data_IF_449900698442
#
_entry.id   IF_449900698442
#
_cell.length_a   1.000
_cell.length_b   1.000
_cell.length_c   1.000
_cell.angle_alpha   90.00
_cell.angle_beta   90.00
_cell.angle_gamma   90.00
#
_symmetry.space_group_name_H-M   'P 1'
#
loop_
_entity.id
_entity.type
_entity.pdbx_description
1 polymer ?
#
# COMPACT_ATOMS: atom_id res chain seq x y z
N UNK A 1 -3.36 8.04 -20.73
CA UNK A 1 -4.46 6.94 -20.58
C UNK A 1 -4.34 6.70 -19.69
N UNK A 2 -3.27 5.88 -19.09
CA UNK A 2 -2.81 4.74 -18.06
C UNK A 2 -2.95 5.80 -16.94
N UNK A 3 -2.36 6.70 -16.97
CA UNK A 3 -2.64 7.79 -15.60
C UNK A 3 -4.03 7.98 -14.70
N UNK A 4 -4.61 8.42 -15.76
CA UNK A 4 -6.55 8.38 -15.38
C UNK A 4 -6.82 7.18 -15.24
N UNK A 5 -6.61 6.43 -15.61
CA UNK A 5 -7.24 4.84 -14.74
C UNK A 5 -6.72 4.44 -13.21
N UNK A 6 -5.58 4.49 -13.25
CA UNK A 6 -4.48 4.52 -12.44
C UNK A 6 -5.14 5.70 -11.13
N UNK A 7 -5.31 6.70 -11.38
CA UNK A 7 -6.02 7.68 -10.53
C UNK A 7 -7.59 7.47 -10.15
N UNK A 8 -8.35 6.83 -10.85
CA UNK A 8 -9.39 6.47 -10.96
C UNK A 8 -9.77 5.50 -10.25
N UNK A 9 -8.55 4.17 -10.30
CA UNK A 9 -8.69 3.47 -9.30
C UNK A 9 -8.19 3.56 -7.94
N UNK A 10 -7.23 4.41 -7.81
CA UNK A 10 -6.70 4.76 -6.45
C UNK A 10 -8.04 5.65 -5.69
N UNK A 11 -8.42 6.20 -6.56
CA UNK A 11 -10.26 7.18 -5.61
C UNK A 11 -11.17 5.73 -5.41
N UNK A 12 -11.57 4.67 -6.22
CA UNK A 12 -12.39 3.98 -5.91
C UNK A 12 -11.64 2.93 -4.51
N UNK A 13 -10.29 2.54 -4.48
CA UNK A 13 -9.98 1.99 -3.90
C UNK A 13 -9.97 2.76 -2.19
N UNK A 14 -9.68 4.25 -2.38
CA UNK A 14 -9.87 4.88 -1.19
C UNK A 14 -11.41 5.13 -0.74
N UNK A 15 -11.98 5.37 -1.17
CA UNK A 15 -13.83 5.45 -1.39
C UNK A 15 -14.16 4.03 -0.55
N UNK A 16 -13.81 3.07 -0.81
CA UNK A 16 -14.03 1.44 -0.72
C UNK A 16 -13.15 1.46 0.74
N UNK A 17 -12.34 1.63 1.04
CA UNK A 17 -11.34 1.24 2.31
C UNK A 17 -12.24 2.38 3.46
N UNK A 18 -12.54 3.40 2.79
CA UNK A 18 -13.01 4.79 4.02
C UNK A 18 -14.77 3.77 4.13
N UNK A 19 -15.27 3.18 3.26
CA UNK A 19 -16.46 2.53 3.80
C UNK A 19 -16.12 1.16 4.85
N UNK A 20 -15.63 0.81 4.43
CA UNK A 20 -15.10 -0.56 5.15
C UNK A 20 -14.58 -0.34 6.62
N UNK A 21 -13.59 0.77 6.95
CA UNK A 21 -13.31 1.44 8.30
C UNK A 21 -14.62 1.79 9.27
N UNK A 22 -15.26 2.35 8.04
CA UNK A 22 -16.59 3.11 9.25
C UNK A 22 -17.10 1.90 9.75
N UNK A 23 -17.63 0.51 8.69
CA UNK A 23 -17.80 -0.90 9.11
C UNK A 23 -17.35 -1.56 9.75
N UNK A 24 -16.04 -1.11 9.82
CA UNK A 24 -14.99 -2.17 10.88
C UNK A 24 -15.52 -1.45 12.42
N UNK A 25 -15.42 -0.22 12.56
CA UNK A 25 -15.52 0.76 13.44
C UNK A 25 -16.97 0.23 14.45
N UNK A 26 -18.24 -0.35 13.65
CA UNK A 26 -19.40 -0.49 14.01
C UNK A 26 -19.49 -1.88 14.66
N UNK A 27 -18.68 -3.28 14.03
CA UNK A 27 -18.43 -4.12 14.00
C UNK A 27 -17.82 -4.20 15.34
N UNK A 28 -16.67 -3.33 15.61
CA UNK A 28 -15.64 -3.56 16.88
C UNK A 28 -16.73 -2.80 18.21
N UNK A 29 -17.66 -2.30 17.92
CA UNK A 29 -18.34 -1.60 18.86
C UNK A 29 -19.37 -2.22 19.37
N UNK A 30 -20.49 -3.25 18.40
CA UNK A 30 -20.93 -4.45 18.44
C UNK A 30 -20.26 -5.56 19.47
N UNK A 31 -18.98 -5.99 19.10
CA UNK A 31 -18.09 -6.96 19.44
C UNK A 31 -18.07 -6.28 20.86
N UNK A 32 -17.37 -5.00 21.47
CA UNK A 32 -17.00 -5.27 22.44
C UNK A 32 -18.15 -5.26 23.62
N UNK A 33 -19.03 -5.71 23.56
CA UNK A 33 -20.58 -5.85 24.12
C UNK A 33 -20.91 -7.31 24.78
N UNK A 34 -20.09 -8.03 23.62
CA UNK A 34 -20.22 -9.48 23.47
C UNK A 34 -18.60 -10.12 24.39
N UNK A 35 -18.74 -11.65 25.03
CA UNK A 35 -17.81 -11.98 25.65
C UNK A 35 -17.79 -13.63 25.37
N UNK A 36 -16.72 -13.95 25.90
CA UNK A 36 -16.34 -15.38 25.59
C UNK A 36 -15.82 -15.99 24.44
N UNK A 37 -15.38 -16.98 23.90
CA UNK A 37 -14.88 -17.83 22.46
C UNK A 37 -15.94 -16.92 21.50
N UNK A 38 -16.65 -16.62 21.60
CA UNK A 38 -17.62 -16.02 20.45
C UNK A 38 -16.67 -14.36 20.06
N UNK A 39 -16.43 -14.05 20.44
CA UNK A 39 -15.33 -12.76 21.12
C UNK A 39 -14.26 -13.20 20.27
N UNK A 40 -13.63 -13.88 20.36
CA UNK A 40 -12.07 -14.42 19.92
C UNK A 40 -12.47 -14.47 18.47
N UNK A 41 -13.28 -15.53 18.14
CA UNK A 41 -13.64 -15.88 16.71
C UNK A 41 -13.90 -13.97 15.64
N UNK A 42 -14.72 -13.72 16.08
CA UNK A 42 -15.18 -12.06 15.11
C UNK A 42 -13.97 -11.11 15.51
N UNK A 43 -13.14 -11.02 16.59
CA UNK A 43 -11.85 -10.38 16.44
C UNK A 43 -10.80 -10.96 15.53
N UNK A 44 -10.86 -12.34 15.31
CA UNK A 44 -9.90 -12.18 14.34
C UNK A 44 -10.56 -12.19 12.90
N UNK A 45 -12.26 -12.30 12.46
CA UNK A 45 -12.61 -12.39 11.45
C UNK A 45 -11.80 -10.67 11.52
N UNK A 46 -12.40 -9.78 11.78
CA UNK A 46 -11.99 -8.21 12.10
C UNK A 46 -10.81 -8.19 11.80
N UNK A 47 -9.73 -8.68 12.24
CA UNK A 47 -8.55 -8.66 12.07
C UNK A 47 -7.95 -8.79 10.32
N UNK A 48 -8.60 -9.97 9.98
CA UNK A 48 -8.79 -10.20 8.57
C UNK A 48 -8.86 -9.21 7.38
N UNK A 49 -10.16 -8.61 8.49
CA UNK A 49 -10.98 -7.53 7.23
C UNK A 49 -9.91 -6.37 6.96
N UNK A 50 -9.46 -6.22 8.86
CA UNK A 50 -8.38 -4.58 8.48
C UNK A 50 -7.16 -5.19 7.48
N UNK A 51 -6.82 -6.63 7.84
CA UNK A 51 -5.10 -7.00 6.74
C UNK A 51 -5.66 -6.45 5.40
N UNK A 52 -6.75 -7.01 4.93
CA UNK A 52 -7.35 -6.10 3.36
C UNK A 52 -7.12 -4.85 3.30
N UNK A 53 -7.66 -4.29 4.21
CA UNK A 53 -7.73 -2.59 4.37
C UNK A 53 -6.03 -2.28 4.51
N UNK A 54 -5.40 -3.17 4.81
CA UNK A 54 -3.67 -2.60 4.82
C UNK A 54 -3.21 -3.08 3.54
N UNK A 55 -3.68 -4.30 3.08
CA UNK A 55 -3.32 -3.99 1.64
C UNK A 55 -3.75 -3.37 0.48
N UNK A 56 -4.91 -2.91 0.39
CA UNK A 56 -5.25 -2.27 -0.24
C UNK A 56 -4.93 -0.82 -0.01
N UNK A 57 -4.54 0.04 0.86
CA UNK A 57 -3.71 0.92 0.95
C UNK A 57 -2.21 1.38 0.67
N UNK A 58 -1.52 0.38 1.21
CA UNK A 58 0.02 -0.28 0.64
C UNK A 58 -0.52 -0.46 -1.03
N UNK A 59 -1.23 -1.14 -1.53
CA UNK A 59 -1.67 -1.23 -3.31
C UNK A 59 -2.23 0.43 -3.89
N UNK A 60 -2.85 0.99 -3.08
CA UNK A 60 -2.84 2.68 -3.43
C UNK A 60 -1.54 3.66 -3.68
N UNK A 61 -0.62 3.03 -2.55
CA UNK A 61 0.62 3.69 -2.20
C UNK A 61 1.49 3.41 -3.33
N UNK A 62 1.43 2.44 -4.35
CA UNK A 62 2.16 1.85 -4.96
C UNK A 62 1.27 2.17 -6.51
N UNK A 63 0.30 2.97 -6.54
CA UNK A 63 -0.19 3.04 -7.68
C UNK A 63 -0.08 4.51 -7.73
N UNK A 64 0.14 5.17 -6.72
CA UNK A 64 0.41 6.73 -6.49
C UNK A 64 1.76 7.24 -6.99
N UNK A 65 2.89 5.89 -6.67
CA UNK A 65 4.31 6.51 -7.77
C UNK A 65 3.99 6.02 -8.62
N UNK A 66 3.12 4.83 -9.00
CA UNK A 66 2.97 4.55 -11.00
C UNK A 66 2.33 5.99 -11.51
N UNK A 67 1.47 6.72 -11.44
CA UNK A 67 0.95 7.32 -11.25
C UNK A 67 2.17 8.57 -11.81
N UNK A 68 2.91 8.94 -10.98
CA UNK A 68 3.80 9.79 -11.04
C UNK A 68 5.40 9.41 -11.78
N UNK A 69 5.59 7.81 -11.83
CA UNK A 69 6.47 7.61 -13.27
C UNK A 69 5.40 7.30 -14.94
N UNK A 70 4.42 7.46 -14.63
CA UNK A 70 3.91 7.21 -16.14
C UNK A 70 3.65 8.84 -16.25
N UNK A 71 3.64 9.47 -15.76
CA UNK A 71 3.81 11.18 -15.86
C UNK A 71 5.14 11.71 -16.41
N UNK A 72 6.60 11.19 -15.84
CA UNK A 72 7.65 11.61 -15.77
C UNK A 72 8.11 10.70 -17.37
N UNK A 73 7.80 9.47 -17.75
CA UNK A 73 7.72 9.04 -18.85
C UNK A 73 7.19 9.83 -19.99
N UNK A 74 5.63 10.39 -19.80
CA UNK A 74 5.61 10.91 -21.07
C UNK A 74 5.52 12.27 -21.08
N UNK A 75 6.43 13.03 -20.12
CA UNK A 75 7.26 14.04 -20.23
C UNK A 75 8.13 13.82 -20.97
N UNK A 76 9.01 12.82 -20.99
CA UNK A 76 10.48 12.35 -21.84
C UNK A 76 10.17 11.28 -23.37
N UNK A 77 8.63 11.56 -23.33
CA UNK A 77 8.16 10.56 -24.35
C UNK A 77 9.19 10.68 -25.91
N UNK A 78 9.47 12.09 -26.25
CA UNK A 78 10.20 12.56 -27.37
C UNK A 78 11.51 11.53 -27.25
N UNK A 79 11.92 12.05 -26.04
CA UNK A 79 13.44 11.18 -26.06
C UNK A 79 13.05 9.51 -26.02
N UNK A 80 12.34 8.69 -25.24
CA UNK A 80 12.49 7.93 -25.27
C UNK A 80 12.01 7.55 -26.76
N UNK A 81 11.25 8.02 -27.69
CA UNK A 81 11.13 7.58 -28.81
C UNK A 81 12.85 7.92 -29.32
N UNK A 82 14.12 8.46 -29.31
CA UNK A 82 15.32 9.08 -30.06
C UNK A 82 15.95 7.45 -29.54
N UNK A 83 16.84 7.31 -30.39
CA UNK A 83 18.02 6.22 -30.00
C UNK A 83 19.09 6.46 -28.94
N UNK A 84 19.02 7.89 -27.96
CA UNK A 84 19.93 8.15 -26.91
C UNK A 84 18.44 8.44 -25.52
N UNK A 85 18.54 6.76 -25.18
CA UNK A 85 17.95 6.93 -23.90
C UNK A 85 18.87 7.08 -23.03
N UNK A 86 18.69 8.32 -22.16
CA UNK A 86 19.31 8.66 -20.92
C UNK A 86 19.55 7.45 -19.76
N UNK A 87 20.31 7.28 -18.83
CA UNK A 87 20.75 6.21 -17.88
C UNK A 87 19.44 6.05 -17.21
N UNK A 88 18.74 7.67 -16.51
CA UNK A 88 17.37 8.06 -15.70
C UNK A 88 16.32 7.53 -16.04
N UNK A 89 16.35 7.49 -17.87
CA UNK A 89 14.94 6.92 -18.86
C UNK A 89 15.24 5.27 -18.83
N UNK A 90 16.31 4.52 -19.06
CA UNK A 90 16.39 3.23 -18.71
C UNK A 90 16.21 2.58 -17.15
N UNK A 91 16.37 3.27 -16.27
CA UNK A 91 16.37 3.16 -15.04
C UNK A 91 14.12 3.66 -14.75
N UNK A 92 14.25 4.15 -15.00
CA UNK A 92 12.58 4.54 -14.95
C UNK A 92 11.93 3.25 -16.02
N UNK A 93 12.20 3.02 -16.91
CA UNK A 93 11.30 1.85 -17.86
C UNK A 93 11.71 0.18 -16.92
N UNK A 94 13.01 0.04 -16.87
CA UNK A 94 13.12 -1.01 -15.73
C UNK A 94 12.25 -1.25 -14.70
N UNK A 95 12.18 -0.21 -13.73
CA UNK A 95 11.08 0.11 -12.97
C UNK A 95 9.56 -0.49 -12.87
N UNK A 96 9.29 0.35 -14.28
CA UNK A 96 8.20 -0.17 -14.93
C UNK A 96 7.76 -1.36 -15.24
N UNK A 97 8.81 -2.04 -15.59
CA UNK A 97 8.73 -3.19 -15.79
C UNK A 97 9.00 -4.08 -14.76
N UNK A 98 9.29 -4.11 -13.54
CA UNK A 98 9.36 -4.76 -12.44
C UNK A 98 7.64 -5.06 -11.69
N UNK A 99 7.80 -3.40 -11.72
CA UNK A 99 6.50 -3.30 -10.63
C UNK A 99 5.26 -4.24 -12.13
N UNK A 100 5.10 -4.34 -13.04
CA UNK A 100 4.13 -4.72 -14.12
C UNK A 100 3.54 -6.69 -13.10
N UNK A 101 4.48 -6.76 -12.40
CA UNK A 101 4.05 -8.46 -12.08
C UNK A 101 3.45 -8.30 -10.70
N UNK A 102 3.36 -6.95 -10.03
CA UNK A 102 2.83 -6.82 -9.06
C UNK A 102 1.39 -6.33 -9.36
N UNK A 103 1.38 -5.30 -10.57
CA UNK A 103 -0.19 -4.51 -10.69
C UNK A 103 -1.08 -5.24 -11.57
N UNK A 104 -2.26 -5.72 -11.54
CA UNK A 104 -3.52 -6.06 -12.05
C UNK A 104 -3.39 -4.79 -12.88
N UNK A 105 -3.37 -4.03 -13.91
CA UNK A 105 -4.21 -3.21 -14.92
C UNK A 105 -3.58 -3.64 -15.80
N UNK A 106 -4.80 -3.92 -16.91
CA UNK A 106 -4.20 -4.17 -18.65
C UNK A 106 -3.73 -3.20 -19.30
N UNK A 107 -4.34 -2.11 -18.81
CA UNK A 107 -4.05 -0.78 -19.77
C UNK A 107 -2.25 -0.60 -19.13
N UNK A 108 -1.42 -1.26 -17.94
CA UNK A 108 -0.47 -0.56 -17.83
C UNK A 108 0.45 -1.75 -18.35
N UNK A 109 -0.10 -3.31 -18.33
CA UNK A 109 0.34 -4.44 -18.96
C UNK A 109 0.58 -3.89 -20.28
N UNK A 110 -0.64 -3.33 -21.16
CA UNK A 110 -0.38 -3.37 -22.27
C UNK A 110 1.03 -1.90 -22.78
N UNK A 111 1.42 -0.90 -21.85
CA UNK A 111 2.29 -0.43 -21.86
C UNK A 111 3.83 -0.64 -21.73
N UNK A 112 3.86 -1.37 -20.51
CA UNK A 112 5.05 -2.70 -20.43
C UNK A 112 5.20 -3.17 -21.49
N UNK A 113 4.36 -3.90 -21.96
CA UNK A 113 4.52 -4.83 -23.51
C UNK A 113 5.03 -4.13 -25.12
N UNK A 114 4.86 -3.03 -25.55
CA UNK A 114 5.15 -1.81 -26.04
C UNK A 114 6.82 -1.58 -25.66
N UNK A 115 7.07 -1.17 -24.24
CA UNK A 115 8.65 -1.09 -23.64
C UNK A 115 8.92 -2.30 -23.88
N UNK A 116 8.67 -3.48 -23.34
CA UNK A 116 9.55 -4.66 -24.02
C UNK A 116 9.40 -4.94 -25.23
N UNK A 117 8.97 -4.59 -26.56
CA UNK A 117 9.03 -4.91 -27.31
C UNK A 117 9.89 -3.48 -28.43
N UNK A 118 10.13 -2.72 -27.31
CA UNK A 118 11.46 -1.36 -28.03
C UNK A 118 12.44 -2.18 -27.60
N UNK A 119 12.62 -2.31 -26.45
CA UNK A 119 14.11 -2.79 -25.80
C UNK A 119 14.59 -4.34 -25.96
N UNK A 120 13.43 -4.92 -26.04
CA UNK A 120 14.09 -6.54 -26.66
C UNK A 120 13.37 -7.38 -24.94
N UNK A 121 13.31 -8.58 -25.27
CA UNK A 121 12.99 -9.76 -23.87
C UNK A 121 14.27 -9.78 -23.10
N UNK A 122 15.47 -9.83 -23.51
CA UNK A 122 16.64 -9.70 -22.08
C UNK A 122 16.60 -8.56 -21.54
N UNK A 123 16.80 -7.27 -22.18
CA UNK A 123 15.72 -6.41 -21.39
C UNK A 123 14.75 -6.42 -20.14
N UNK A 124 13.91 -6.99 -20.46
CA UNK A 124 12.56 -7.16 -19.73
C UNK A 124 13.32 -8.21 -18.42
N UNK A 125 13.95 -8.93 -18.83
CA UNK A 125 13.98 -10.63 -17.73
C UNK A 125 14.98 -9.91 -16.82
N UNK A 126 15.93 -8.73 -17.29
CA UNK A 126 16.92 -8.68 -16.62
C UNK A 126 16.26 -7.48 -15.44
N UNK A 127 15.24 -6.50 -15.86
CA UNK A 127 14.67 -5.55 -14.86
C UNK A 127 14.03 -6.36 -14.01
N UNK A 128 13.30 -7.32 -14.08
CA UNK A 128 12.75 -8.80 -13.14
C UNK A 128 13.78 -8.71 -12.07
N UNK A 129 14.62 -9.02 -12.52
CA UNK A 129 15.89 -9.91 -11.69
C UNK A 129 16.61 -8.93 -10.61
N UNK A 130 16.64 -7.56 -11.59
CA UNK A 130 17.65 -6.99 -10.53
C UNK A 130 16.72 -5.39 -11.00
N UNK A 131 16.20 -5.08 -10.02
CA UNK A 131 15.42 -3.62 -9.53
C UNK A 131 16.19 -3.17 -9.43
N UNK A 132 17.02 -1.88 -9.83
CA UNK A 132 17.19 -0.63 -9.90
C UNK A 132 16.89 0.22 -8.26
N UNK A 133 15.27 0.03 -7.77
CA UNK A 133 14.87 1.21 -6.71
C UNK A 133 14.60 0.09 -5.85
N UNK A 134 15.23 -0.11 -4.48
CA UNK A 134 15.05 -1.06 -3.51
C UNK A 134 14.02 -0.46 -2.72
N UNK A 135 13.59 0.91 -2.79
CA UNK A 135 12.29 1.12 -1.93
C UNK A 135 10.87 1.14 -2.58
N UNK A 136 10.82 0.73 -3.94
CA UNK A 136 9.62 -0.04 -4.27
C UNK A 136 9.68 -1.72 -4.44
N UNK A 137 11.02 -2.30 -4.45
CA UNK A 137 10.87 -3.22 -4.20
C UNK A 137 10.41 -3.96 -2.64
N UNK A 138 10.70 -2.54 -2.13
CA UNK A 138 9.91 -3.16 -0.88
C UNK A 138 8.69 -2.75 -0.83
N UNK A 139 8.25 -1.62 -1.11
CA UNK A 139 6.87 -1.22 -1.46
C UNK A 139 5.71 -2.72 -1.79
N UNK A 140 6.21 -3.64 -3.03
CA UNK A 140 6.18 -4.35 -3.88
C UNK A 140 6.04 -5.77 -3.04
N UNK A 141 7.20 -6.37 -2.16
CA UNK A 141 7.05 -7.19 -1.23
C UNK A 141 6.02 -7.03 0.02
N UNK A 142 5.68 -6.03 0.59
CA UNK A 142 4.77 -6.08 1.31
C UNK A 142 4.72 -7.51 2.55
N UNK A 143 6.34 -6.43 3.40
CA UNK A 143 6.41 -7.95 4.16
C UNK A 143 5.94 -7.71 5.76
N UNK A 144 5.20 -6.82 5.98
CA UNK A 144 4.78 -6.69 7.84
C UNK A 144 3.25 -6.52 7.66
N UNK A 145 2.42 -7.62 7.04
CA UNK A 145 1.27 -7.07 7.26
C UNK A 145 0.42 -7.19 8.96
N UNK A 146 1.15 -8.35 9.57
CA UNK A 146 0.57 -8.52 11.07
C UNK A 146 0.75 -7.38 12.28
N UNK A 147 1.84 -6.93 12.14
CA UNK A 147 2.09 -5.59 13.12
C UNK A 147 1.06 -4.42 12.67
N UNK A 148 1.36 -4.05 11.23
CA UNK A 148 0.26 -3.09 10.60
C UNK A 148 -1.02 -3.46 10.75
N UNK A 149 -1.79 -4.46 11.06
CA UNK A 149 -3.02 -4.73 11.11
C UNK A 149 -3.26 -4.50 13.22
N UNK A 150 -2.27 -4.62 13.89
CA UNK A 150 -2.49 -4.34 15.25
C UNK A 150 -2.38 -2.92 15.28
N UNK A 151 -1.58 -2.13 14.59
CA UNK A 151 -1.68 -0.46 14.82
C UNK A 151 -3.16 -0.13 14.21
N UNK A 152 -3.40 -0.57 13.14
CA UNK A 152 -4.76 -0.25 12.76
C UNK A 152 -5.88 -0.70 13.52
N UNK A 153 -5.85 -1.12 13.94
CA UNK A 153 -6.73 -2.10 14.99
C UNK A 153 -6.78 -1.02 16.19
N UNK A 154 -5.69 -0.59 16.92
CA UNK A 154 -5.56 0.40 17.89
C UNK A 154 -6.18 1.30 17.78
N UNK A 155 -5.55 1.84 16.50
CA UNK A 155 -6.04 3.59 16.00
C UNK A 155 -7.55 3.96 15.57
N UNK A 156 -8.02 2.32 15.25
CA UNK A 156 -9.90 2.12 15.21
C UNK A 156 -10.23 2.56 16.51
N UNK A 157 -10.35 1.80 17.53
CA UNK A 157 -10.00 1.90 18.80
C UNK A 157 -10.24 2.73 19.35
N UNK A 158 -9.04 3.40 19.59
CA UNK A 158 -9.00 5.02 19.70
C UNK A 158 -9.39 6.13 18.99
N UNK A 159 -9.50 6.38 17.98
CA UNK A 159 -10.61 7.26 17.41
C UNK A 159 -12.09 7.31 17.67
N UNK A 160 -12.27 5.82 17.83
CA UNK A 160 -13.94 5.56 18.16
C UNK A 160 -14.52 5.11 19.56
N UNK A 161 -13.13 5.41 20.29
CA UNK A 161 -13.17 5.34 22.25
C UNK A 161 -14.16 4.28 22.12
N UNK A 162 -13.33 2.98 21.52
CA UNK A 162 -13.98 1.34 21.63
C UNK A 162 -13.37 0.61 22.84
N UNK A 163 -13.80 0.57 24.00
CA UNK A 163 -12.56 -0.16 25.24
C UNK A 163 -13.03 -1.90 25.04
N UNK A 164 -12.07 -2.36 23.80
CA UNK A 164 -12.01 -3.95 23.77
C UNK A 164 -12.03 -4.48 25.56
N UNK A 165 -12.90 -5.47 25.69
CA UNK A 165 -13.06 -6.38 26.81
C UNK A 165 -12.07 -7.39 27.10
N UNK A 166 -10.66 -6.47 26.72
CA UNK A 166 -9.52 -7.97 27.36
C UNK A 166 -8.50 -7.45 27.11
N UNK A 167 -8.10 -6.23 28.29
CA UNK A 167 -6.67 -6.51 28.68
C UNK A 167 -6.48 -6.95 29.67
N UNK A 168 -6.20 -8.16 29.48
CA UNK A 168 -4.91 -8.85 29.81
C UNK A 168 -4.08 -8.06 29.75
N UNK A 169 -3.68 -6.78 30.77
CA UNK A 169 -2.21 -6.69 31.08
C UNK A 169 -1.29 -7.73 30.88
N UNK A 170 -0.74 -7.75 29.95
CA UNK A 170 0.62 -8.11 29.75
C UNK A 170 1.61 -8.41 28.73
N UNK A 171 1.73 -7.24 27.52
CA UNK A 171 3.19 -7.02 27.30
C UNK A 171 4.04 -5.92 27.69
N UNK A 172 4.33 -5.45 28.64
CA UNK A 172 5.50 -4.52 28.78
C UNK A 172 6.20 -4.14 27.41
N UNK A 173 6.51 -3.01 27.20
CA UNK A 173 6.97 -2.51 26.58
C UNK A 173 8.28 -2.96 26.65
N UNK A 174 9.61 -3.40 25.39
CA UNK A 174 10.71 -3.37 25.12
C UNK A 174 10.84 -1.66 24.58
N UNK A 175 11.64 -1.13 25.14
CA UNK A 175 12.29 -0.09 24.88
C UNK A 175 14.06 -0.76 23.93
N UNK A 176 14.23 -0.78 23.04
CA UNK A 176 15.81 -0.52 22.54
C UNK A 176 15.87 -0.15 21.80
N UNK A 177 16.89 0.72 21.89
CA UNK A 177 17.06 1.94 20.37
C UNK A 177 17.95 0.48 19.73
N UNK A 178 17.90 0.88 18.51
CA UNK A 178 19.21 1.27 17.31
C UNK A 178 18.60 1.71 15.90
N UNK A 179 18.53 2.90 15.46
CA UNK A 179 19.21 3.00 14.58
C UNK A 179 18.13 2.90 12.95
N UNK A 180 17.67 3.61 12.63
CA UNK A 180 17.32 4.39 10.83
C UNK A 180 16.29 3.75 10.65
N UNK A 181 15.28 3.51 11.20
CA UNK A 181 13.72 3.00 10.52
C UNK A 181 12.38 3.98 11.29
N UNK A 182 12.62 4.18 12.03
CA UNK A 182 12.03 4.79 12.68
C UNK A 182 11.07 6.01 12.36
N UNK A 183 11.61 7.12 11.66
CA UNK A 183 10.95 8.27 10.53
C UNK A 183 9.86 7.67 10.01
N UNK A 184 10.45 6.82 9.18
CA UNK A 184 9.26 6.32 7.96
C UNK A 184 7.56 5.65 8.98
N UNK A 185 7.63 4.66 10.30
CA UNK A 185 6.87 4.35 10.95
C UNK A 185 5.84 5.57 11.05
N UNK A 186 6.49 6.70 11.69
CA UNK A 186 5.89 7.41 12.88
C UNK A 186 5.26 8.42 11.53
N UNK A 187 5.61 8.58 10.44
CA UNK A 187 5.22 9.55 9.25
C UNK A 187 4.07 8.90 9.22
N UNK A 188 4.15 7.13 9.09
CA UNK A 188 3.25 6.55 8.22
C UNK A 188 1.38 6.06 8.99
N UNK A 189 1.86 6.44 10.31
CA UNK A 189 1.03 6.52 11.79
C UNK A 189 0.37 8.20 11.73
N UNK A 190 1.05 8.96 11.44
CA UNK A 190 0.20 10.25 11.37
C UNK A 190 -0.62 11.06 10.04
N UNK A 191 0.05 10.02 8.83
CA UNK A 191 -0.74 10.05 7.63
C UNK A 191 -2.43 9.09 8.43
N UNK A 192 -1.94 7.95 8.96
CA UNK A 192 -3.45 6.91 9.48
C UNK A 192 -4.33 8.14 10.51
N UNK A 193 -3.55 8.61 11.06
CA UNK A 193 -4.27 9.68 12.26
C UNK A 193 -5.05 10.77 11.00
N UNK A 194 -4.41 11.31 10.61
CA UNK A 194 -4.96 12.21 9.44
C UNK A 194 -6.27 11.63 8.76
N UNK A 195 -5.95 10.83 7.82
CA UNK A 195 -7.14 10.20 7.16
C UNK A 195 -8.72 9.31 8.46
N UNK A 196 -7.99 8.59 9.36
CA UNK A 196 -8.99 8.80 10.75
C UNK A 196 -9.94 9.97 11.65
N UNK A 197 -9.17 10.81 11.60
CA UNK A 197 -10.11 12.01 11.80
C UNK A 197 -10.35 12.19 11.25
N UNK A 198 -10.30 12.48 9.59
CA UNK A 198 -11.23 13.14 8.53
C UNK A 198 -12.49 12.30 8.25
N UNK A 199 -12.69 10.89 8.49
CA UNK A 199 -13.90 10.29 8.81
C UNK A 199 -14.79 10.57 9.73
N UNK A 200 -14.47 11.48 10.81
CA UNK A 200 -14.97 12.42 12.04
C UNK A 200 -16.45 13.11 11.61
N UNK A 201 -16.17 13.68 10.51
CA UNK A 201 -16.82 14.97 9.95
C UNK A 201 -18.28 13.81 9.18
#
# INVERSE_FOLDING_TARGET
>A
MTSSKLRFKIGKMKSINKATLFQLSKDLKALSKTGGTQFDRELILTKLKIAQVVNDDNTIDLFEILVVDCEVLHSKLHQLLCKSDDEDIVKLVRELMYVSSYVNIKEFKKLVALLAHKYGKEFYENALNHPDNPEIVHKCNGKNVDSLVEMYLQEICDCYQISLKNEAKDISAPKNESTDSTTKNETDLDDLRRRFNALRK
#
